data_IF_641004707734
#
_entry.id   IF_641004707734
#
_cell.length_a   1.000
_cell.length_b   1.000
_cell.length_c   1.000
_cell.angle_alpha   90.00
_cell.angle_beta   90.00
_cell.angle_gamma   90.00
#
_symmetry.space_group_name_H-M   'P 1'
#
loop_
_entity.id
_entity.type
_entity.pdbx_description
1 polymer ?
#
# COMPACT_ATOMS: atom_id res chain seq x y z
N UNK A 1 -1.93 -43.12 -11.88
CA UNK A 1 -1.33 -43.28 -10.96
C UNK A 1 -0.52 -41.86 -10.98
N UNK A 2 -0.99 -40.84 -10.26
CA UNK A 2 -0.11 -40.15 -10.34
C UNK A 2 1.31 -40.00 -8.76
N UNK A 3 2.25 -39.21 -9.66
CA UNK A 3 3.12 -38.82 -9.50
C UNK A 3 2.97 -38.07 -8.05
N UNK A 4 3.41 -38.14 -6.87
CA UNK A 4 3.50 -37.17 -5.73
C UNK A 4 5.10 -36.67 -5.91
N UNK A 5 5.11 -35.58 -6.49
CA UNK A 5 6.33 -34.23 -5.97
C UNK A 5 6.37 -33.92 -4.86
N UNK A 6 7.45 -34.67 -4.02
CA UNK A 6 7.65 -34.45 -2.62
C UNK A 6 8.36 -32.45 -2.53
N UNK A 7 7.18 -31.46 -2.42
CA UNK A 7 8.06 -30.49 -2.13
C UNK A 7 9.02 -30.56 -0.84
N UNK A 8 9.85 -30.36 -1.10
CA UNK A 8 11.23 -30.67 0.12
C UNK A 8 11.12 -29.06 0.75
N UNK A 9 10.30 -28.63 1.85
CA UNK A 9 10.74 -27.66 2.27
C UNK A 9 11.82 -27.23 3.12
N UNK A 10 13.34 -26.64 2.50
CA UNK A 10 14.11 -26.18 3.00
C UNK A 10 14.52 -25.29 4.21
N UNK A 11 14.70 -25.93 5.07
CA UNK A 11 15.24 -25.27 6.49
C UNK A 11 16.10 -24.21 6.49
N UNK A 12 16.22 -23.40 7.16
CA UNK A 12 17.27 -22.47 6.77
C UNK A 12 17.42 -21.49 5.99
N UNK A 13 17.20 -21.09 4.99
CA UNK A 13 17.34 -20.27 4.54
C UNK A 13 17.94 -18.85 5.75
N UNK A 14 18.68 -18.62 6.46
CA UNK A 14 19.19 -17.11 7.22
C UNK A 14 19.68 -16.67 5.92
N UNK A 15 18.91 -15.36 6.00
CA UNK A 15 19.14 -14.25 4.86
C UNK A 15 20.64 -13.74 5.54
N UNK A 16 21.59 -13.29 4.49
CA UNK A 16 22.62 -12.97 4.94
C UNK A 16 21.81 -11.92 5.64
N UNK A 17 22.78 -11.71 6.59
CA UNK A 17 22.31 -10.13 8.07
C UNK A 17 22.98 -8.88 7.73
N UNK A 18 24.09 -9.13 6.37
CA UNK A 18 24.76 -7.84 5.89
C UNK A 18 24.42 -7.37 4.80
N UNK A 19 23.07 -6.74 4.46
CA UNK A 19 22.31 -5.79 3.71
C UNK A 19 21.88 -4.92 4.37
N UNK A 20 22.61 -4.50 5.59
CA UNK A 20 21.96 -3.42 6.17
C UNK A 20 22.65 -1.99 5.39
N UNK A 21 21.39 -2.04 4.58
CA UNK A 21 21.04 -0.69 3.71
C UNK A 21 21.13 0.05 4.64
N UNK A 22 21.80 1.64 4.30
CA UNK A 22 21.91 2.71 5.18
C UNK A 22 19.99 3.10 5.67
N UNK A 23 19.88 3.32 6.87
CA UNK A 23 18.02 3.59 7.20
C UNK A 23 17.71 4.72 6.37
N UNK A 24 16.73 3.93 5.45
CA UNK A 24 15.76 4.60 4.88
C UNK A 24 14.61 5.58 5.11
N UNK A 25 14.43 6.24 4.45
CA UNK A 25 13.14 7.51 4.60
C UNK A 25 11.85 7.21 3.42
N UNK A 26 10.82 6.42 4.25
CA UNK A 26 10.22 5.88 3.22
C UNK A 26 8.73 7.09 3.12
N UNK A 27 8.11 7.32 2.08
CA UNK A 27 6.03 7.51 1.83
C UNK A 27 5.63 6.65 1.92
N UNK A 28 4.50 5.63 2.27
CA UNK A 28 4.04 4.83 1.84
C UNK A 28 2.36 5.31 1.80
N UNK A 29 1.86 5.28 0.58
CA UNK A 29 0.39 4.91 0.83
C UNK A 29 -0.02 3.30 0.31
N UNK A 30 -1.23 2.88 1.22
CA UNK A 30 -1.99 2.15 0.93
C UNK A 30 -3.27 1.41 2.08
N UNK A 31 -3.85 0.59 1.51
CA UNK A 31 -4.83 -0.12 3.22
C UNK A 31 -3.83 -0.53 4.28
N UNK A 32 -4.03 -0.27 5.24
CA UNK A 32 -2.99 -0.61 6.26
C UNK A 32 -3.98 -1.15 8.13
N UNK A 33 -4.38 -2.40 7.83
CA UNK A 33 -5.43 -2.47 9.20
C UNK A 33 -5.08 -3.72 9.78
N UNK A 34 -5.18 -4.47 10.89
CA UNK A 34 -5.67 -5.57 11.18
C UNK A 34 -7.19 -6.15 10.64
N UNK A 35 -8.08 -5.17 11.04
CA UNK A 35 -9.45 -5.65 10.67
C UNK A 35 -9.65 -5.12 9.01
N UNK A 36 -9.07 -5.09 8.54
CA UNK A 36 -9.01 -4.90 7.28
C UNK A 36 -8.83 -6.46 6.26
N UNK A 37 -9.23 -7.24 6.61
CA UNK A 37 -8.93 -8.82 6.17
C UNK A 37 -7.65 -9.51 6.12
N UNK A 38 -7.30 -10.38 5.80
CA UNK A 38 -5.39 -10.70 5.66
C UNK A 38 -4.89 -10.05 5.03
N UNK A 39 -5.00 -9.12 3.79
CA UNK A 39 -4.52 -8.06 3.18
C UNK A 39 -3.74 -7.07 4.27
N UNK A 40 -4.65 -6.17 4.39
CA UNK A 40 -4.12 -5.65 5.57
C UNK A 40 -3.17 -5.26 6.63
N UNK A 41 -3.75 -6.87 7.23
CA UNK A 41 -2.96 -7.09 8.26
C UNK A 41 -1.37 -7.67 7.77
N UNK A 42 -1.36 -8.03 6.12
CA UNK A 42 0.17 -8.23 6.01
C UNK A 42 1.19 -7.39 5.56
N UNK A 43 0.23 -5.95 5.31
CA UNK A 43 0.99 -4.94 5.34
C UNK A 43 1.64 -4.60 6.37
N UNK A 44 0.47 -4.51 7.47
CA UNK A 44 1.04 -4.38 8.74
C UNK A 44 2.62 -4.62 9.42
N UNK A 45 2.87 -6.05 9.57
CA UNK A 45 3.44 -7.10 9.24
C UNK A 45 5.11 -6.73 8.37
N UNK A 46 4.78 -5.68 7.32
CA UNK A 46 6.15 -5.43 6.48
C UNK A 46 6.23 -4.11 6.82
N UNK A 47 5.41 -3.24 7.37
CA UNK A 47 6.10 -2.08 8.05
C UNK A 47 6.65 -2.31 9.43
N UNK A 48 5.85 -3.40 9.76
CA UNK A 48 6.51 -3.35 11.33
C UNK A 48 7.96 -3.73 11.13
N UNK A 49 8.27 -4.91 9.71
CA UNK A 49 9.56 -5.57 10.04
C UNK A 49 10.53 -3.93 9.74
N UNK A 50 10.05 -3.43 8.43
CA UNK A 50 10.45 -2.01 8.57
C UNK A 50 11.02 -1.37 9.17
N UNK A 51 10.49 -0.70 9.97
CA UNK A 51 10.67 0.08 11.52
C UNK A 51 11.18 -0.41 12.59
N UNK A 52 11.27 -1.64 12.49
CA UNK A 52 13.09 -2.79 13.31
C UNK A 52 13.60 -2.54 12.69
N UNK A 53 14.00 -2.57 11.29
CA UNK A 53 15.54 -2.55 10.75
C UNK A 53 15.82 -0.85 10.97
N UNK A 54 15.06 -0.08 11.38
CA UNK A 54 15.24 1.59 11.43
C UNK A 54 15.23 2.16 10.48
N UNK A 55 14.25 2.02 9.63
CA UNK A 55 13.42 2.96 8.36
C UNK A 55 12.71 3.58 8.82
N UNK A 56 12.62 5.09 8.63
CA UNK A 56 11.85 6.12 9.00
C UNK A 56 10.56 6.08 8.02
N UNK A 57 9.19 5.88 8.26
CA UNK A 57 7.91 5.66 7.47
C UNK A 57 7.13 7.03 7.80
N UNK A 58 6.63 7.69 6.86
CA UNK A 58 5.67 8.43 7.05
C UNK A 58 4.50 7.83 6.35
N UNK A 59 3.29 7.08 6.89
CA UNK A 59 2.08 6.75 6.27
C UNK A 59 1.48 7.48 5.94
N UNK A 60 0.78 8.05 4.90
CA UNK A 60 -0.47 9.16 4.13
C UNK A 60 -1.59 7.85 4.08
N UNK A 61 -2.59 8.04 4.35
CA UNK A 61 -4.05 7.23 4.42
C UNK A 61 -4.98 8.33 4.36
N UNK A 62 -6.14 8.11 3.72
CA UNK A 62 -7.83 8.98 4.38
C UNK A 62 -8.05 8.27 5.67
N UNK A 63 -8.60 9.35 6.11
CA UNK A 63 -8.40 9.26 7.42
C UNK A 63 -9.40 8.51 7.75
N UNK A 64 -11.07 7.94 6.93
CA UNK A 64 -11.55 7.42 7.22
C UNK A 64 -11.61 6.06 7.12
N UNK A 65 -10.12 5.92 6.68
CA UNK A 65 -9.87 4.34 5.96
C UNK A 65 -9.18 4.12 7.62
N UNK A 66 -8.87 2.97 7.60
CA UNK A 66 -8.18 2.25 8.92
C UNK A 66 -6.74 2.47 9.08
N UNK A 67 -6.73 2.97 10.62
CA UNK A 67 -5.64 3.40 11.80
C UNK A 67 -4.57 2.63 11.88
N UNK A 68 -3.79 2.24 11.51
CA UNK A 68 -2.74 1.00 12.32
C UNK A 68 -2.16 1.57 13.68
N UNK A 69 -2.86 1.84 14.28
CA UNK A 69 -2.36 2.56 16.15
C UNK A 69 -1.27 1.35 16.45
N UNK A 70 -1.10 -0.10 15.95
CA UNK A 70 -0.26 -0.68 16.53
C UNK A 70 0.97 -0.39 15.94
N UNK A 71 1.41 0.55 15.37
CA UNK A 71 2.33 0.86 14.72
C UNK A 71 2.98 2.19 15.24
N UNK A 72 2.16 2.38 15.90
CA UNK A 72 2.57 3.65 16.71
C UNK A 72 3.50 3.72 18.05
N UNK A 73 3.81 2.15 18.08
CA UNK A 73 4.91 1.98 19.12
C UNK A 73 6.46 2.30 18.76
N UNK A 74 6.46 2.64 17.15
CA UNK A 74 7.68 2.62 16.88
C UNK A 74 8.01 4.05 16.70
N UNK A 75 9.22 4.68 17.50
CA UNK A 75 9.35 6.39 17.29
C UNK A 75 9.65 7.11 15.57
N UNK A 76 9.71 6.00 14.98
CA UNK A 76 10.67 6.06 13.36
C UNK A 76 9.24 6.36 12.90
N UNK A 77 7.79 5.92 13.52
CA UNK A 77 6.87 5.73 12.52
C UNK A 77 5.76 7.16 12.42
N UNK A 78 5.37 7.49 11.52
CA UNK A 78 4.35 8.94 11.46
C UNK A 78 3.48 7.96 10.48
N UNK A 79 2.09 8.58 11.05
CA UNK A 79 0.80 8.67 10.53
C UNK A 79 0.25 10.30 9.91
N UNK A 80 0.29 9.74 8.56
CA UNK A 80 -0.22 11.54 7.83
C UNK A 80 -1.71 10.99 7.44
N UNK A 81 -3.08 11.45 7.96
CA UNK A 81 -4.32 11.23 7.86
C UNK A 81 -4.28 12.28 6.77
N UNK A 82 -5.34 12.23 5.67
CA UNK A 82 -5.52 12.80 4.69
C UNK A 82 -6.99 12.84 4.54
N UNK A 83 -7.57 14.15 5.13
CA UNK A 83 -8.96 14.63 4.95
C UNK A 83 -9.07 15.47 3.86
N UNK A 84 -10.60 15.38 3.62
CA UNK A 84 -11.15 15.95 2.33
C UNK A 84 -12.89 16.77 2.69
N UNK A 85 -12.60 17.55 3.85
CA UNK A 85 -14.35 17.46 4.95
C UNK A 85 -15.13 17.74 3.96
N UNK A 86 -15.09 18.41 2.84
CA UNK A 86 -16.36 18.25 1.54
C UNK A 86 -16.56 17.37 1.35
N UNK A 87 -15.56 16.26 0.93
CA UNK A 87 -16.16 14.98 0.19
C UNK A 87 -16.64 14.12 1.36
N UNK A 88 -15.59 14.30 2.38
CA UNK A 88 -16.20 13.58 3.42
C UNK A 88 -17.46 13.60 4.24
N UNK A 89 -18.12 15.06 4.00
CA UNK A 89 -19.39 14.99 4.47
C UNK A 89 -20.34 14.75 2.88
N UNK A 90 -19.96 15.05 1.92
CA UNK A 90 -20.68 14.43 0.81
C UNK A 90 -21.11 12.65 0.71
N UNK A 91 -20.33 12.29 1.28
CA UNK A 91 -20.17 10.84 1.06
C UNK A 91 -20.80 10.60 2.46
N UNK A 92 -21.12 10.74 3.14
CA UNK A 92 -22.32 10.51 4.36
C UNK A 92 -23.79 11.06 4.09
N UNK A 93 -23.92 12.37 3.00
CA UNK A 93 -25.19 12.24 2.59
C UNK A 93 -25.64 11.49 1.51
N UNK A 94 -24.91 10.56 0.63
CA UNK A 94 -24.56 9.73 -0.34
C UNK A 94 -25.11 8.33 0.52
N UNK A 95 -24.50 7.93 1.18
CA UNK A 95 -24.81 6.64 2.48
C UNK A 95 -25.47 6.63 2.54
N UNK A 96 -26.22 7.60 3.90
CA UNK A 96 -27.19 7.81 4.83
C UNK A 96 -28.35 8.63 4.50
N UNK A 97 -28.09 9.39 3.53
CA UNK A 97 -29.53 9.98 3.20
C UNK A 97 -30.46 10.07 1.18
N UNK A 98 -29.51 8.98 0.81
CA UNK A 98 -29.84 8.62 -0.19
C UNK A 98 -31.13 7.27 -0.11
N UNK A 99 -32.22 7.39 -0.64
CA UNK A 99 -33.02 5.99 -1.27
C UNK A 99 -32.05 5.35 -1.89
N UNK A 100 -32.12 3.85 -1.70
CA UNK A 100 -31.64 2.53 -1.99
C UNK A 100 -31.04 2.43 -3.37
N UNK A 101 -32.46 2.76 -4.26
CA UNK A 101 -32.57 2.47 -5.70
C UNK A 101 -31.62 3.99 -6.69
N UNK A 102 -31.54 5.16 -5.60
CA UNK A 102 -30.45 6.06 -6.28
C UNK A 102 -29.10 5.79 -5.42
N UNK A 103 -28.95 5.14 -3.97
CA UNK A 103 -27.76 4.95 -4.15
C UNK A 103 -26.64 4.21 -4.87
N UNK A 104 -26.98 2.81 -5.46
CA UNK A 104 -26.43 2.63 -6.10
C UNK A 104 -25.87 2.87 -7.43
N UNK A 105 -26.85 4.01 -8.04
CA UNK A 105 -26.60 4.75 -9.20
C UNK A 105 -25.24 5.79 -8.93
N UNK A 106 -25.35 6.65 -7.73
CA UNK A 106 -24.60 7.81 -7.42
C UNK A 106 -23.09 7.27 -6.68
N UNK A 107 -23.33 5.80 -6.01
CA UNK A 107 -21.97 5.29 -5.27
C UNK A 107 -20.71 4.73 -6.08
N UNK A 108 -20.97 4.38 -7.15
CA UNK A 108 -20.00 3.93 -7.99
C UNK A 108 -19.04 5.57 -8.38
N UNK A 109 -20.05 6.61 -9.18
CA UNK A 109 -19.47 7.32 -9.66
C UNK A 109 -18.22 8.71 -8.89
N UNK A 110 -19.52 8.53 -7.64
CA UNK A 110 -18.83 9.20 -6.10
C UNK A 110 -17.58 8.68 -5.68
N UNK A 111 -17.26 7.46 -5.54
CA UNK A 111 -16.73 6.68 -5.04
C UNK A 111 -14.95 6.82 -5.59
N UNK A 112 -15.32 6.85 -7.49
CA UNK A 112 -13.92 7.01 -8.36
C UNK A 112 -13.79 8.13 -7.95
N UNK A 113 -14.47 9.59 -7.97
CA UNK A 113 -14.37 10.70 -7.87
C UNK A 113 -13.35 11.38 -6.48
N UNK A 114 -13.68 10.54 -5.96
CA UNK A 114 -13.75 10.66 -4.53
C UNK A 114 -12.60 10.42 -4.28
N UNK A 115 -11.94 8.91 -4.87
CA UNK A 115 -11.04 8.12 -4.46
C UNK A 115 -9.52 9.45 -5.59
N UNK A 116 -10.45 9.70 -6.80
CA UNK A 116 -9.38 10.89 -7.28
C UNK A 116 -8.65 11.87 -6.84
N UNK A 117 -9.53 12.37 -6.06
CA UNK A 117 -9.70 13.48 -5.30
C UNK A 117 -8.33 13.37 -3.94
N UNK A 118 -8.57 12.47 -3.39
CA UNK A 118 -7.51 11.80 -2.27
C UNK A 118 -6.35 11.37 -2.67
N UNK A 119 -6.31 10.68 -3.86
CA UNK A 119 -4.85 10.60 -4.26
C UNK A 119 -4.49 11.66 -5.22
N UNK A 120 -5.18 12.71 -5.60
CA UNK A 120 -4.60 14.04 -5.59
C UNK A 120 -3.64 14.75 -4.44
N UNK A 121 -4.84 14.89 -3.68
CA UNK A 121 -4.60 15.08 -1.53
C UNK A 121 -3.21 14.87 -1.04
N UNK A 122 -3.22 13.45 -1.64
CA UNK A 122 -1.52 12.57 -0.77
C UNK A 122 -0.76 12.76 -1.72
N UNK A 123 -1.06 12.61 -3.08
CA UNK A 123 -0.11 13.01 -3.59
C UNK A 123 1.19 14.68 -3.72
N UNK A 124 0.16 15.67 -3.36
CA UNK A 124 0.11 16.92 -3.00
C UNK A 124 1.28 17.18 -1.91
N UNK A 125 0.18 16.05 -0.90
CA UNK A 125 1.20 16.29 0.44
C UNK A 125 2.43 15.54 0.67
N UNK A 126 2.93 14.56 -0.27
CA UNK A 126 3.81 13.90 -0.13
C UNK A 126 5.20 14.48 -1.14
N UNK A 127 4.43 15.21 -2.51
CA UNK A 127 5.14 16.13 -2.45
C UNK A 127 5.81 17.05 -2.05
N UNK A 128 4.92 18.05 -1.13
CA UNK A 128 5.51 18.95 -0.31
C UNK A 128 6.27 18.42 1.23
N UNK A 129 5.75 17.99 1.39
CA UNK A 129 6.20 16.94 2.49
C UNK A 129 8.31 16.55 2.19
N UNK A 130 8.15 16.18 0.89
CA UNK A 130 9.40 15.47 -0.17
C UNK A 130 10.23 16.62 -0.40
N UNK A 131 9.59 17.57 -0.62
CA UNK A 131 10.49 18.94 -1.14
C UNK A 131 11.52 19.57 0.26
N UNK A 132 10.43 19.17 1.31
CA UNK A 132 11.40 19.96 2.94
C UNK A 132 12.43 18.58 3.25
N UNK A 133 12.12 17.13 3.18
CA UNK A 133 12.70 16.41 3.83
C UNK A 133 12.83 15.11 2.83
N UNK A 134 13.45 15.05 1.84
CA UNK A 134 13.22 14.23 0.89
C UNK A 134 13.43 12.61 1.25
N UNK A 135 12.57 11.90 0.59
CA UNK A 135 12.13 10.03 1.11
C UNK A 135 13.10 9.97 -0.04
N UNK A 136 13.41 8.59 0.04
CA UNK A 136 14.25 7.57 -0.26
C UNK A 136 13.11 6.78 -1.20
N UNK A 137 12.26 6.53 -1.16
CA UNK A 137 11.33 6.28 -1.98
C UNK A 137 9.58 6.16 -1.48
N UNK A 138 8.77 5.97 -2.50
CA UNK A 138 7.62 6.27 -2.25
C UNK A 138 6.80 4.24 -2.14
N UNK A 139 6.00 3.84 -1.34
CA UNK A 139 5.94 2.55 -1.54
C UNK A 139 4.47 2.50 -1.20
N UNK A 140 3.69 1.91 -2.60
CA UNK A 140 2.14 1.49 -2.68
C UNK A 140 1.91 -0.17 -1.84
N UNK A 141 1.36 0.18 -1.17
CA UNK A 141 1.19 -1.21 -0.25
C UNK A 141 -0.12 -1.59 -0.71
N UNK A 142 -0.54 -2.69 -1.87
CA UNK A 142 -1.12 -3.89 -1.54
C UNK A 142 -2.53 -2.66 -2.81
N UNK A 143 -2.19 -1.80 -3.59
CA UNK A 143 -2.53 -1.07 -4.52
C UNK A 143 -1.79 -1.07 -5.78
N UNK A 144 -2.29 -0.93 -6.69
CA UNK A 144 -1.39 -0.27 -7.90
C UNK A 144 -0.74 1.13 -7.90
N UNK A 145 0.46 1.43 -8.54
CA UNK A 145 0.70 2.57 -8.11
C UNK A 145 -0.42 4.28 -9.57
N UNK A 146 -1.27 5.03 -8.61
CA UNK A 146 -2.21 5.74 -9.14
C UNK A 146 -1.55 7.03 -9.04
N UNK A 147 0.01 7.16 -8.79
CA UNK A 147 0.22 8.45 -8.99
C UNK A 147 1.98 8.42 -8.88
N UNK A 148 2.31 9.72 -9.25
CA UNK A 148 3.99 10.03 -9.42
C UNK A 148 4.31 11.08 -8.92
N UNK A 149 5.56 11.27 -8.12
CA UNK A 149 6.27 12.10 -7.39
C UNK A 149 7.24 12.46 -8.33
N UNK A 150 8.00 13.48 -9.10
CA UNK A 150 9.00 13.71 -10.05
C UNK A 150 10.23 13.40 -8.80
N UNK A 151 11.04 12.64 -9.33
CA UNK A 151 12.60 12.30 -8.90
C UNK A 151 12.29 11.28 -7.40
N UNK A 152 11.34 11.18 -7.25
CA UNK A 152 10.56 10.17 -6.07
C UNK A 152 10.97 8.68 -6.59
N UNK A 153 11.65 7.21 -6.34
CA UNK A 153 11.57 5.92 -6.90
C UNK A 153 9.99 5.64 -6.64
N UNK A 154 9.63 4.75 -7.37
CA UNK A 154 8.09 4.26 -6.82
C UNK A 154 8.32 2.81 -6.42
N UNK A 155 7.98 1.73 -5.33
CA UNK A 155 7.79 0.41 -5.45
C UNK A 155 6.35 0.55 -4.99
N UNK A 156 5.77 -0.60 -5.37
CA UNK A 156 4.58 -0.79 -5.43
C UNK A 156 4.50 -2.63 -5.60
N UNK A 157 3.50 -3.13 -4.93
CA UNK A 157 3.07 -4.67 -5.05
C UNK A 157 1.31 -4.83 -5.22
N UNK A 158 1.44 -5.00 -6.26
CA UNK A 158 -0.41 -4.81 -6.04
C UNK A 158 -0.77 -5.84 -5.55
N UNK A 159 -1.81 -6.01 -4.94
CA UNK A 159 -2.31 -7.35 -4.27
C UNK A 159 -3.96 -7.63 -4.84
N UNK A 160 -3.89 -8.61 -5.83
CA UNK A 160 -5.42 -8.40 -6.18
C UNK A 160 -6.17 -10.16 -5.40
N UNK A 161 -7.21 -10.79 -6.23
CA UNK A 161 -8.04 -11.56 -5.86
C UNK A 161 -6.90 -13.16 -5.87
N UNK A 162 -6.86 -13.92 -5.31
CA UNK A 162 -6.09 -15.30 -5.65
C UNK A 162 -6.41 -16.16 -7.28
N UNK A 163 -7.13 -15.63 -7.52
CA UNK A 163 -7.29 -16.61 -9.16
C UNK A 163 -7.52 -15.48 -9.97
N UNK A 164 -7.69 -13.76 -9.75
CA UNK A 164 -7.22 -12.54 -10.96
C UNK A 164 -5.57 -12.06 -10.64
N UNK A 165 -5.26 -12.47 -9.47
CA UNK A 165 -3.43 -12.20 -9.01
C UNK A 165 -2.33 -13.09 -10.16
N UNK A 166 -2.95 -14.95 -10.08
CA UNK A 166 -2.15 -15.71 -10.84
C UNK A 166 -2.11 -15.28 -12.35
N UNK A 167 -3.36 -15.40 -12.68
CA UNK A 167 -3.39 -14.84 -13.98
C UNK A 167 -3.30 -13.89 -14.71
N UNK A 168 -2.83 -12.39 -13.75
CA UNK A 168 -2.29 -10.79 -13.94
C UNK A 168 -0.51 -11.42 -13.94
N UNK A 169 -0.28 -12.17 -13.28
CA UNK A 169 1.17 -12.42 -13.00
C UNK A 169 1.74 -13.04 -14.38
N UNK A 170 1.09 -14.37 -14.47
CA UNK A 170 1.29 -14.60 -15.50
C UNK A 170 0.87 -14.37 -17.07
N UNK A 171 0.18 -13.48 -17.13
CA UNK A 171 -0.02 -12.23 -18.04
C UNK A 171 1.04 -11.24 -18.33
N UNK A 172 1.44 -10.64 -17.20
CA UNK A 172 2.27 -9.51 -17.13
C UNK A 172 3.69 -9.89 -16.60
N UNK A 173 3.80 -11.67 -16.64
CA UNK A 173 5.51 -11.91 -16.11
C UNK A 173 6.19 -10.99 -16.98
N UNK A 174 6.57 -10.87 -18.17
CA UNK A 174 7.63 -10.23 -18.83
C UNK A 174 7.50 -8.59 -18.59
N UNK A 175 6.78 -8.02 -18.15
CA UNK A 175 6.92 -6.88 -17.68
C UNK A 175 7.13 -7.05 -15.90
N UNK A 176 6.72 -7.94 -15.35
CA UNK A 176 7.39 -7.96 -13.90
C UNK A 176 8.36 -8.34 -13.63
N UNK A 177 8.68 -8.58 -14.92
CA UNK A 177 10.68 -9.43 -14.67
C UNK A 177 11.11 -8.19 -15.09
N UNK A 178 10.81 -7.89 -16.30
CA UNK A 178 11.63 -6.42 -16.28
C UNK A 178 11.77 -5.17 -15.86
N UNK A 179 10.44 -4.89 -14.74
CA UNK A 179 10.77 -3.98 -13.76
C UNK A 179 10.93 -4.12 -12.54
N UNK A 180 10.25 -5.54 -11.86
CA UNK A 180 10.25 -6.14 -10.43
C UNK A 180 11.59 -6.55 -10.61
N UNK A 181 12.65 -6.15 -9.62
CA UNK A 181 13.74 -6.22 -9.27
C UNK A 181 13.82 -8.10 -9.69
N UNK A 182 15.26 -8.49 -10.26
CA UNK A 182 15.40 -9.70 -10.42
C UNK A 182 16.06 -10.09 -9.45
N UNK A 183 15.71 -10.58 -8.04
CA UNK A 183 15.69 -11.30 -6.68
C UNK A 183 14.82 -11.84 -5.70
N UNK A 184 14.15 -12.65 -6.51
CA UNK A 184 13.15 -13.24 -5.23
C UNK A 184 12.91 -14.35 -6.13
N UNK A 185 13.31 -15.59 -5.42
CA UNK A 185 13.45 -17.07 -5.87
C UNK A 185 14.42 -17.62 -7.35
N UNK A 186 15.16 -18.20 -6.93
CA UNK A 186 16.08 -18.93 -7.67
C UNK A 186 15.34 -20.08 -8.04
#
# INVERSE_FOLDING_TARGET
>A
MLHQTTATVLPGAEMPEEAVTRPLRLAVYGFIGREGGGFSAANSVVLDRLLRLGHRIDLYANAGFVHPHELEVHANYRYEPVTLGTIDRGWDLVLHRLPAALRDLVRIPYGELANAAYERAIARRIRDRHAQEPYDALLFLGLLPSFRIRGLPIIGWPQGSPLGEWEAIRRLRSLILRYGGWRVYG
#
